data_IF_351051166175
#
_entry.id   IF_351051166175
#
_cell.length_a   1.000
_cell.length_b   1.000
_cell.length_c   1.000
_cell.angle_alpha   90.00
_cell.angle_beta   90.00
_cell.angle_gamma   90.00
#
_symmetry.space_group_name_H-M   'P 1'
#
loop_
_entity.id
_entity.type
_entity.pdbx_description
1 polymer ?
#
# COMPACT_ATOMS: atom_id res chain seq x y z
N UNK A 1 37.94 -4.83 16.98
CA UNK A 1 38.27 -5.93 15.27
C UNK A 1 37.22 -6.66 15.97
N UNK A 2 35.93 -6.77 15.70
CA UNK A 2 34.47 -7.57 16.08
C UNK A 2 35.00 -8.90 14.83
N UNK A 3 35.41 -10.04 15.58
CA UNK A 3 34.84 -11.60 14.44
C UNK A 3 33.63 -11.73 13.95
N UNK A 4 33.37 -11.81 12.42
CA UNK A 4 31.78 -11.88 12.19
C UNK A 4 31.12 -13.17 12.58
N UNK A 5 30.37 -12.64 13.94
CA UNK A 5 29.83 -13.80 14.36
C UNK A 5 28.92 -14.28 13.59
N UNK A 6 28.46 -16.01 13.47
CA UNK A 6 28.10 -16.48 13.05
C UNK A 6 26.93 -16.07 12.04
N UNK A 7 27.46 -16.40 10.20
CA UNK A 7 26.33 -15.75 9.40
C UNK A 7 24.88 -16.05 9.87
N UNK A 8 23.76 -15.17 9.83
CA UNK A 8 22.35 -15.38 10.04
C UNK A 8 21.53 -15.95 9.11
N UNK A 9 20.98 -16.96 9.59
CA UNK A 9 19.96 -17.65 8.67
C UNK A 9 18.36 -17.32 8.14
N UNK A 10 17.99 -17.36 6.86
CA UNK A 10 16.52 -17.07 6.86
C UNK A 10 15.87 -18.54 6.32
N UNK A 11 15.23 -19.09 7.33
CA UNK A 11 14.03 -20.21 6.67
C UNK A 11 13.42 -19.68 5.86
N UNK A 12 12.82 -19.94 4.82
CA UNK A 12 11.89 -19.21 3.68
C UNK A 12 10.88 -20.63 3.20
N UNK A 13 10.10 -20.47 3.12
CA UNK A 13 9.08 -21.07 1.96
C UNK A 13 8.76 -20.55 0.48
N UNK A 14 8.34 -21.55 -0.16
CA UNK A 14 8.76 -21.32 -1.73
C UNK A 14 7.07 -21.42 -1.98
N UNK A 15 7.25 -20.05 -2.99
CA UNK A 15 5.79 -19.80 -3.75
C UNK A 15 4.69 -20.92 -4.44
N UNK A 16 6.15 -21.90 -5.03
CA UNK A 16 5.36 -22.72 -6.16
C UNK A 16 5.43 -23.99 -6.43
N UNK A 17 6.39 -24.85 -5.10
CA UNK A 17 6.11 -26.20 -4.46
C UNK A 17 7.08 -26.28 -4.06
N UNK A 18 6.34 -26.49 -2.23
CA UNK A 18 7.78 -27.78 -1.27
C UNK A 18 6.38 -27.04 -0.08
N UNK A 19 5.75 -28.00 0.91
CA UNK A 19 5.60 -28.13 2.03
C UNK A 19 6.75 -28.04 3.53
N UNK A 20 8.14 -27.82 2.55
CA UNK A 20 9.14 -27.49 3.67
C UNK A 20 9.71 -26.75 3.18
N UNK A 21 10.04 -26.03 4.40
CA UNK A 21 10.81 -24.94 4.52
C UNK A 21 12.53 -24.87 3.93
N UNK A 22 13.29 -23.93 3.65
CA UNK A 22 14.74 -24.41 3.40
C UNK A 22 15.51 -22.98 3.78
N UNK A 23 16.54 -23.61 4.33
CA UNK A 23 17.52 -22.35 5.15
C UNK A 23 18.34 -22.11 4.06
N UNK A 24 18.69 -20.26 3.87
CA UNK A 24 19.36 -19.89 3.40
C UNK A 24 20.40 -18.57 4.00
N UNK A 25 21.69 -18.37 3.65
CA UNK A 25 22.28 -17.47 4.29
C UNK A 25 21.97 -15.93 4.11
N UNK A 26 21.68 -14.95 4.83
CA UNK A 26 21.50 -13.77 4.47
C UNK A 26 22.35 -12.69 4.30
N UNK A 27 23.09 -12.71 3.27
CA UNK A 27 24.11 -11.10 3.11
C UNK A 27 24.27 -10.40 3.62
N UNK A 28 25.22 -9.86 4.30
CA UNK A 28 25.40 -8.53 4.82
C UNK A 28 24.48 -7.56 4.40
N UNK A 29 24.39 -7.01 2.81
CA UNK A 29 23.62 -5.98 2.47
C UNK A 29 22.27 -5.95 3.11
N UNK A 30 21.58 -7.04 3.11
CA UNK A 30 20.14 -7.43 3.89
C UNK A 30 19.74 -7.33 5.21
N UNK A 31 21.12 -8.02 5.90
CA UNK A 31 20.94 -8.07 7.49
C UNK A 31 19.97 -7.20 7.97
N UNK A 32 20.49 -6.45 7.87
CA UNK A 32 19.58 -5.03 8.91
C UNK A 32 17.59 -4.58 8.60
N UNK A 33 17.29 -5.13 7.20
CA UNK A 33 16.28 -5.31 6.81
C UNK A 33 15.52 -6.22 6.90
N UNK A 34 15.81 -7.60 6.13
CA UNK A 34 15.48 -9.01 6.22
C UNK A 34 14.64 -8.97 8.02
N UNK A 35 13.41 -9.68 7.51
CA UNK A 35 12.50 -9.99 8.88
C UNK A 35 11.22 -11.07 8.31
N UNK A 36 11.11 -12.08 9.04
CA UNK A 36 9.83 -12.83 9.05
C UNK A 36 8.36 -12.02 8.20
N UNK A 37 8.40 -12.70 7.41
CA UNK A 37 7.42 -11.99 5.83
C UNK A 37 8.29 -10.82 5.09
N UNK A 38 9.42 -11.11 5.42
CA UNK A 38 9.86 -10.50 3.77
C UNK A 38 9.96 -11.36 2.79
N UNK A 39 9.92 -10.96 1.29
CA UNK A 39 9.58 -11.36 0.24
C UNK A 39 11.21 -11.51 -0.44
N UNK A 40 11.88 -12.83 -0.98
CA UNK A 40 13.23 -12.80 -1.12
C UNK A 40 13.01 -13.63 -2.50
N UNK A 41 13.96 -13.59 -2.82
CA UNK A 41 14.19 -14.59 -4.35
C UNK A 41 15.29 -15.07 -3.79
N UNK A 42 15.52 -16.51 -4.13
CA UNK A 42 16.27 -17.52 -3.68
C UNK A 42 16.41 -18.51 -4.97
N UNK A 43 18.04 -19.26 -5.18
CA UNK A 43 18.47 -19.81 -5.93
C UNK A 43 18.10 -21.62 -5.47
N UNK A 44 17.26 -21.96 -6.17
CA UNK A 44 16.72 -23.57 -6.83
C UNK A 44 17.05 -24.31 -7.36
N UNK A 45 17.92 -25.40 -7.38
CA UNK A 45 18.47 -25.88 -8.08
C UNK A 45 18.97 -25.30 -9.75
N UNK A 46 18.55 -25.25 -10.49
CA UNK A 46 19.07 -24.25 -11.86
C UNK A 46 17.95 -22.69 -12.14
N UNK A 47 16.98 -22.48 -11.10
CA UNK A 47 16.49 -21.35 -10.96
C UNK A 47 16.67 -20.65 -10.25
N UNK A 48 16.02 -19.15 -10.23
CA UNK A 48 16.00 -18.27 -8.95
C UNK A 48 14.15 -18.58 -8.49
N UNK A 49 13.53 -18.78 -7.39
CA UNK A 49 11.80 -18.58 -7.03
C UNK A 49 12.36 -17.72 -5.99
N UNK A 50 10.55 -17.12 -5.88
CA UNK A 50 10.15 -16.21 -4.71
C UNK A 50 9.73 -16.95 -3.46
N UNK A 51 10.41 -16.82 -2.70
CA UNK A 51 9.86 -17.12 -1.18
C UNK A 51 9.73 -16.23 -0.12
N UNK A 52 8.85 -16.38 0.77
CA UNK A 52 8.79 -15.61 2.12
C UNK A 52 9.52 -16.23 2.86
N UNK A 53 10.44 -15.61 3.56
CA UNK A 53 11.03 -15.45 4.97
C UNK A 53 10.16 -15.87 5.83
N UNK A 54 9.73 -17.46 6.58
CA UNK A 54 9.09 -17.68 7.67
C UNK A 54 9.88 -17.84 9.56
N UNK A 55 11.02 -17.78 9.25
CA UNK A 55 11.68 -17.12 10.44
C UNK A 55 13.20 -17.16 10.12
N UNK A 56 13.97 -16.24 10.86
CA UNK A 56 15.64 -16.19 11.00
C UNK A 56 16.26 -16.49 12.46
N UNK A 57 17.02 -17.44 11.99
CA UNK A 57 17.31 -18.10 12.71
C UNK A 57 19.23 -18.04 12.54
N UNK A 58 19.92 -18.18 13.85
CA UNK A 58 21.37 -17.99 14.49
C UNK A 58 22.22 -19.41 13.72
N UNK A 59 21.45 -20.48 13.22
CA UNK A 59 22.20 -21.93 12.51
C UNK A 59 21.17 -22.27 12.32
N UNK A 60 22.12 -23.66 11.45
CA UNK A 60 21.19 -24.38 10.86
C UNK A 60 21.74 -26.16 10.52
N UNK A 61 21.05 -27.04 11.06
CA UNK A 61 21.82 -28.08 11.10
C UNK A 61 22.08 -29.22 9.05
N UNK A 62 21.82 -28.14 8.02
CA UNK A 62 22.61 -28.37 7.09
C UNK A 62 23.77 -26.98 6.62
N UNK A 63 25.04 -28.24 6.20
CA UNK A 63 26.09 -27.26 5.99
C UNK A 63 26.42 -26.77 5.02
N UNK A 64 25.97 -26.70 3.73
CA UNK A 64 26.17 -25.96 2.27
C UNK A 64 24.91 -25.59 2.16
N UNK A 65 25.17 -23.91 2.58
CA UNK A 65 24.03 -23.16 2.38
C UNK A 65 24.09 -22.11 1.89
N UNK A 66 23.21 -21.80 0.18
CA UNK A 66 23.51 -20.92 -0.55
C UNK A 66 22.98 -19.66 -0.08
N UNK A 67 23.01 -18.81 -0.74
CA UNK A 67 22.73 -17.24 -0.17
C UNK A 67 21.57 -16.90 -0.73
N UNK A 68 20.71 -15.68 0.10
CA UNK A 68 19.82 -15.23 -0.46
C UNK A 68 20.28 -14.32 -1.70
N UNK A 69 19.36 -14.42 -3.07
CA UNK A 69 20.22 -13.40 -4.43
C UNK A 69 19.24 -11.95 -4.13
N UNK A 70 18.07 -11.95 -3.56
CA UNK A 70 17.46 -10.36 -3.54
C UNK A 70 16.53 -10.36 -2.67
N UNK A 71 16.47 -9.17 -1.88
CA UNK A 71 15.45 -8.89 -1.03
C UNK A 71 14.30 -7.77 -2.24
N UNK A 72 13.18 -8.61 -1.72
CA UNK A 72 12.01 -7.99 -3.29
C UNK A 72 10.91 -6.79 -2.64
N UNK A 73 10.95 -6.55 -1.54
CA UNK A 73 10.63 -5.48 -0.94
C UNK A 73 11.03 -4.76 0.27
N UNK A 74 11.11 -3.45 1.06
CA UNK A 74 11.66 -3.15 1.82
C UNK A 74 11.35 -3.20 2.91
N UNK A 75 10.12 -3.82 3.11
CA UNK A 75 9.51 -3.85 4.34
C UNK A 75 8.28 -5.03 4.35
N UNK A 76 8.42 -5.66 5.23
CA UNK A 76 7.92 -7.20 5.37
C UNK A 76 6.34 -6.75 5.07
N UNK A 77 5.61 -7.48 3.96
CA UNK A 77 4.61 -7.36 2.96
C UNK A 77 3.54 -8.28 4.06
N UNK A 78 4.02 -9.67 4.62
CA UNK A 78 3.24 -10.49 5.69
C UNK A 78 3.72 -10.18 7.11
N UNK A 79 2.92 -9.51 7.95
CA UNK A 79 3.06 -8.67 8.94
C UNK A 79 2.83 -10.20 9.73
N UNK A 80 3.42 -10.14 10.91
CA UNK A 80 3.43 -11.14 12.55
C UNK A 80 1.94 -11.85 11.80
N UNK A 81 1.08 -11.17 12.26
CA UNK A 81 0.02 -11.10 12.72
C UNK A 81 -0.70 -11.89 11.19
N UNK A 82 -0.34 -11.87 10.27
CA UNK A 82 -0.41 -12.32 8.84
C UNK A 82 0.25 -14.01 8.85
N UNK A 83 1.24 -13.77 9.45
CA UNK A 83 2.31 -15.44 9.44
C UNK A 83 1.40 -16.04 10.46
N UNK A 84 0.78 -15.34 11.48
CA UNK A 84 0.10 -16.10 12.37
C UNK A 84 -1.22 -17.27 12.07
N UNK A 85 -2.39 -15.86 11.30
CA UNK A 85 -2.94 -16.24 10.18
C UNK A 85 -2.80 -17.29 9.26
N UNK A 86 -1.92 -17.13 8.78
CA UNK A 86 -1.14 -18.16 7.53
C UNK A 86 -1.16 -19.67 8.35
N UNK A 87 -0.42 -19.33 9.27
CA UNK A 87 -0.27 -21.03 10.35
C UNK A 87 -1.68 -21.70 10.80
N UNK A 88 -2.83 -20.72 11.22
CA UNK A 88 -3.92 -21.37 11.33
C UNK A 88 -4.72 -21.67 10.22
N UNK A 89 -4.87 -20.93 9.10
CA UNK A 89 -5.15 -21.25 7.97
C UNK A 89 -4.92 -22.64 7.56
N UNK A 90 -3.53 -22.53 7.54
CA UNK A 90 -2.93 -24.02 7.30
C UNK A 90 -3.17 -25.40 7.88
N UNK A 91 -3.51 -25.40 9.19
CA UNK A 91 -3.53 -25.94 10.02
C UNK A 91 -5.41 -26.51 9.94
N UNK A 92 -5.84 -25.34 9.68
CA UNK A 92 -7.35 -25.39 10.39
C UNK A 92 -7.78 -26.15 9.11
N UNK A 93 -7.45 -25.35 7.53
CA UNK A 93 -8.07 -25.91 6.41
C UNK A 93 -7.24 -27.25 6.03
N UNK A 94 -6.40 -27.79 6.27
CA UNK A 94 -5.18 -28.83 5.66
C UNK A 94 -5.00 -28.38 4.40
N UNK A 95 -4.15 -27.04 4.16
CA UNK A 95 -3.69 -26.44 3.14
C UNK A 95 -2.62 -26.31 3.47
N UNK A 96 -1.36 -26.63 1.92
CA UNK A 96 -0.11 -26.18 2.17
C UNK A 96 0.40 -25.06 2.58
N UNK A 97 1.36 -24.78 3.35
CA UNK A 97 0.79 -23.43 3.74
C UNK A 97 1.80 -22.55 3.10
N UNK A 98 2.52 -22.83 1.92
CA UNK A 98 3.11 -21.71 0.94
C UNK A 98 1.64 -21.37 -0.13
N UNK A 99 0.77 -22.34 -0.13
CA UNK A 99 -0.85 -21.78 -1.13
C UNK A 99 -1.70 -20.77 -0.12
N UNK A 100 -0.95 -21.22 1.05
CA UNK A 100 -2.22 -20.04 2.09
C UNK A 100 -0.83 -18.63 2.20
N UNK A 101 0.29 -18.89 2.12
CA UNK A 101 0.85 -17.49 2.20
C UNK A 101 0.65 -16.79 0.62
N UNK A 102 0.88 -17.56 0.17
CA UNK A 102 0.76 -17.29 -1.73
C UNK A 102 -1.47 -16.27 -2.03
N UNK A 103 -1.88 -17.17 -1.54
CA UNK A 103 -3.56 -16.60 -1.32
C UNK A 103 -3.48 -15.03 -0.62
N UNK A 104 -2.74 -15.44 0.21
CA UNK A 104 -2.86 -14.01 1.86
C UNK A 104 -2.43 -12.54 0.76
N UNK A 105 -1.86 -12.53 -0.18
CA UNK A 105 -1.37 -11.74 -0.62
C UNK A 105 -1.45 -11.23 -2.26
N UNK A 106 -2.06 -10.78 -2.80
CA UNK A 106 -2.31 -10.13 -4.43
C UNK A 106 -1.22 -10.37 -5.04
N UNK A 107 -1.00 -11.09 -6.13
CA UNK A 107 0.15 -11.28 -7.49
C UNK A 107 0.67 -10.08 -7.23
N UNK A 108 0.18 -8.91 -7.30
CA UNK A 108 1.03 -7.87 -8.06
C UNK A 108 2.08 -7.26 -6.45
N UNK A 109 1.29 -7.75 -5.07
CA UNK A 109 2.33 -7.42 -3.86
C UNK A 109 3.60 -8.28 -3.93
N UNK A 110 3.17 -9.76 -4.34
CA UNK A 110 4.38 -11.04 -4.10
C UNK A 110 5.69 -10.74 -4.73
N UNK A 111 5.52 -9.28 -6.10
CA UNK A 111 6.61 -9.24 -6.53
C UNK A 111 6.89 -9.67 -8.06
N UNK A 112 5.73 -9.53 -8.58
CA UNK A 112 4.93 -9.76 -10.38
C UNK A 112 5.37 -8.07 -10.61
N UNK A 113 4.45 -7.70 -9.70
CA UNK A 113 4.43 -6.00 -10.18
C UNK A 113 5.67 -5.23 -10.25
N UNK A 114 5.96 -4.62 -11.33
CA UNK A 114 7.41 -3.43 -11.03
C UNK A 114 6.34 -2.29 -10.84
N UNK A 115 7.24 -1.60 -9.76
CA UNK A 115 6.80 -0.44 -9.39
C UNK A 115 7.38 0.74 -10.89
N UNK A 116 5.98 1.67 -11.04
CA UNK A 116 5.89 2.33 -12.34
C UNK A 116 7.24 3.63 -11.54
N UNK A 117 8.34 3.56 -12.69
CA UNK A 117 8.72 4.68 -12.88
C UNK A 117 8.96 5.59 -13.50
N UNK A 118 8.18 6.86 -13.53
CA UNK A 118 8.13 7.81 -14.45
C UNK A 118 9.10 9.58 -14.12
N UNK A 119 8.96 10.04 -15.30
CA UNK A 119 10.11 11.63 -14.94
C UNK A 119 8.66 12.32 -14.33
N UNK A 120 9.14 12.50 -13.38
CA UNK A 120 8.34 14.10 -12.65
C UNK A 120 9.62 14.80 -12.84
N UNK A 121 8.69 16.39 -13.25
CA UNK A 121 8.85 17.85 -14.45
C UNK A 121 8.83 18.67 -13.15
N UNK A 122 9.79 19.29 -12.48
CA UNK A 122 9.71 20.44 -11.45
C UNK A 122 10.85 21.51 -12.01
N UNK A 123 9.93 22.43 -11.84
CA UNK A 123 10.38 23.95 -12.00
C UNK A 123 11.78 24.18 -11.06
N UNK A 124 12.87 24.21 -11.94
CA UNK A 124 14.35 24.63 -10.92
C UNK A 124 14.60 26.12 -10.56
N UNK A 125 13.49 27.03 -11.46
CA UNK A 125 13.90 28.61 -11.09
C UNK A 125 12.36 29.01 -10.71
N UNK A 126 12.40 29.82 -9.28
CA UNK A 126 11.34 30.83 -9.12
C UNK A 126 9.96 31.07 -10.42
N UNK A 127 9.09 31.41 -9.68
CA UNK A 127 7.90 31.73 -10.82
C UNK A 127 7.66 32.85 -11.35
N UNK A 128 8.15 33.97 -10.93
CA UNK A 128 8.75 35.11 -11.97
C UNK A 128 9.51 35.01 -13.05
N UNK A 129 10.68 33.84 -12.95
CA UNK A 129 11.62 33.67 -13.82
C UNK A 129 11.26 32.84 -14.87
N UNK A 130 10.05 31.62 -14.25
CA UNK A 130 9.27 30.63 -15.27
C UNK A 130 8.65 31.52 -16.08
N UNK A 131 8.30 32.64 -15.28
CA UNK A 131 7.09 33.54 -15.98
C UNK A 131 7.74 34.67 -17.57
N UNK A 132 9.09 35.12 -16.87
CA UNK A 132 9.44 35.72 -18.13
C UNK A 132 10.36 34.92 -19.03
N UNK A 133 10.51 34.04 -18.71
CA UNK A 133 11.18 32.56 -20.07
C UNK A 133 9.82 32.34 -20.45
N UNK A 134 8.73 31.94 -19.88
CA UNK A 134 7.87 31.55 -20.80
C UNK A 134 7.04 32.77 -21.75
N UNK A 135 7.28 34.16 -21.50
CA UNK A 135 6.99 35.01 -22.26
C UNK A 135 7.84 35.43 -23.36
N UNK A 136 9.24 35.33 -23.14
CA UNK A 136 10.59 35.34 -24.18
C UNK A 136 10.14 34.06 -24.85
N UNK A 137 10.29 32.72 -25.28
CA UNK A 137 9.70 31.79 -25.64
C UNK A 137 8.13 31.44 -26.19
N UNK A 138 7.63 31.99 -26.19
CA UNK A 138 6.30 32.11 -26.78
C UNK A 138 6.21 32.68 -28.13
N UNK A 139 6.98 33.61 -28.44
CA UNK A 139 7.39 34.12 -29.99
C UNK A 139 7.77 32.94 -30.79
N UNK A 140 9.20 32.61 -30.38
CA UNK A 140 9.83 31.85 -31.13
C UNK A 140 10.07 30.11 -30.72
N UNK A 141 9.56 30.17 -29.56
CA UNK A 141 9.49 28.32 -29.41
C UNK A 141 8.35 28.07 -28.59
N UNK A 142 7.14 27.91 -29.22
CA UNK A 142 5.86 27.67 -29.16
C UNK A 142 5.79 26.60 -28.10
N UNK A 143 6.11 25.82 -28.23
CA UNK A 143 5.91 24.13 -27.37
C UNK A 143 6.71 24.41 -26.00
N UNK A 144 7.68 25.37 -25.95
CA UNK A 144 8.32 25.09 -24.92
C UNK A 144 7.99 25.93 -24.04
N UNK A 145 7.11 27.33 -24.37
CA UNK A 145 6.24 28.22 -23.46
C UNK A 145 5.24 27.35 -23.09
N UNK A 146 4.72 26.56 -23.47
CA UNK A 146 3.09 25.65 -23.55
C UNK A 146 3.74 24.15 -22.31
N UNK A 147 4.72 24.48 -22.26
CA UNK A 147 5.47 23.54 -21.55
C UNK A 147 5.80 24.03 -20.08
N UNK A 148 6.11 25.40 -20.24
CA UNK A 148 6.14 26.71 -18.79
C UNK A 148 4.61 26.93 -18.55
N UNK A 149 4.02 27.32 -19.46
CA UNK A 149 2.67 27.78 -19.07
C UNK A 149 1.91 26.18 -18.20
N UNK A 150 1.91 25.50 -18.18
CA UNK A 150 1.65 24.29 -17.28
C UNK A 150 2.53 23.92 -16.31
N UNK A 151 3.56 24.47 -16.33
CA UNK A 151 4.26 23.92 -14.97
C UNK A 151 3.97 25.53 -14.06
N UNK A 152 3.78 26.84 -14.73
CA UNK A 152 3.19 28.37 -14.07
C UNK A 152 1.97 27.43 -13.39
N UNK A 153 1.09 26.28 -13.67
CA UNK A 153 -0.06 25.64 -13.10
C UNK A 153 0.09 24.85 -11.56
N UNK A 154 0.98 24.32 -12.15
CA UNK A 154 1.24 23.24 -11.33
C UNK A 154 3.04 23.35 -10.84
N UNK A 155 2.62 24.62 -9.93
CA UNK A 155 3.95 24.62 -9.31
C UNK A 155 4.84 24.08 -8.40
N UNK A 156 4.57 22.34 -7.90
CA UNK A 156 5.05 21.68 -7.33
C UNK A 156 5.56 20.31 -8.44
N UNK A 157 5.14 20.94 -9.55
CA UNK A 157 5.31 19.96 -10.76
C UNK A 157 4.33 18.92 -10.75
N UNK A 158 4.70 17.98 -12.08
CA UNK A 158 3.81 16.98 -12.68
C UNK A 158 4.49 15.95 -13.24
N UNK A 159 4.02 14.88 -13.52
CA UNK A 159 4.62 13.64 -14.35
C UNK A 159 4.48 14.01 -15.65
N UNK A 160 5.43 13.47 -16.33
CA UNK A 160 6.02 13.65 -18.02
C UNK A 160 5.02 13.59 -18.75
N UNK A 161 4.09 11.93 -18.28
CA UNK A 161 2.73 11.73 -19.12
C UNK A 161 1.84 12.72 -19.26
N UNK A 162 1.39 13.29 -18.08
CA UNK A 162 0.65 14.37 -17.80
C UNK A 162 0.79 15.39 -18.71
N UNK A 163 2.02 16.13 -18.21
CA UNK A 163 2.81 17.28 -19.00
C UNK A 163 2.52 16.87 -20.50
N UNK A 164 2.60 16.39 -21.08
CA UNK A 164 2.39 15.79 -22.74
C UNK A 164 1.20 15.47 -22.91
N UNK A 165 0.24 15.14 -22.13
CA UNK A 165 -1.58 15.23 -22.02
C UNK A 165 -2.03 16.64 -22.35
N UNK A 166 -1.49 17.74 -21.20
CA UNK A 166 -1.77 19.15 -21.17
C UNK A 166 -1.79 19.76 -22.31
N UNK A 167 -0.18 19.29 -22.90
CA UNK A 167 0.73 20.30 -23.79
C UNK A 167 0.21 19.96 -25.03
N UNK A 168 -0.57 18.83 -24.92
CA UNK A 168 -0.04 17.91 -26.31
C UNK A 168 0.81 17.48 -27.20
N UNK A 169 2.01 17.56 -26.58
CA UNK A 169 3.45 18.08 -27.38
C UNK A 169 4.32 16.79 -26.87
N UNK A 170 5.55 16.96 -27.77
CA UNK A 170 6.59 15.23 -27.61
C UNK A 170 7.30 15.86 -26.57
N UNK A 171 8.14 15.04 -25.80
CA UNK A 171 9.15 15.11 -25.11
C UNK A 171 10.68 16.31 -25.16
N UNK A 172 10.48 16.14 -27.20
CA UNK A 172 12.03 17.28 -26.87
C UNK A 172 12.13 18.62 -26.25
N UNK A 173 10.88 19.33 -26.24
CA UNK A 173 10.77 20.58 -25.37
C UNK A 173 10.85 20.82 -24.25
N UNK A 174 10.33 19.60 -23.51
CA UNK A 174 10.82 19.07 -21.95
C UNK A 174 12.21 19.27 -22.00
N UNK A 175 13.14 18.12 -22.88
CA UNK A 175 14.67 18.13 -22.57
C UNK A 175 15.49 19.18 -23.17
N UNK A 176 14.94 19.86 -23.83
CA UNK A 176 16.03 21.38 -23.86
C UNK A 176 15.53 22.14 -22.54
N UNK A 177 14.26 22.07 -22.18
CA UNK A 177 14.43 22.89 -21.00
C UNK A 177 15.11 22.61 -19.96
N UNK A 178 15.28 21.38 -19.72
CA UNK A 178 15.95 20.60 -18.55
C UNK A 178 17.19 20.92 -18.82
N UNK A 179 17.97 20.89 -20.49
CA UNK A 179 19.69 21.23 -20.66
C UNK A 179 19.73 22.92 -20.42
N UNK A 180 18.50 23.97 -20.46
CA UNK A 180 18.72 24.93 -20.44
C UNK A 180 18.27 25.46 -18.64
N UNK A 181 18.42 24.35 -17.64
CA UNK A 181 18.63 24.77 -16.15
C UNK A 181 16.89 25.33 -16.04
N UNK A 182 16.00 24.94 -16.55
CA UNK A 182 14.63 25.58 -16.25
C UNK A 182 13.74 24.83 -15.58
N UNK A 183 13.78 23.44 -15.89
CA UNK A 183 13.11 22.54 -15.29
C UNK A 183 13.70 21.59 -14.66
N UNK A 184 13.54 20.73 -13.68
CA UNK A 184 14.24 19.54 -13.15
C UNK A 184 13.40 18.22 -13.64
N UNK A 185 14.30 16.77 -13.99
CA UNK A 185 13.50 15.37 -14.83
C UNK A 185 14.30 14.90 -13.46
N UNK A 186 13.48 13.92 -12.55
CA UNK A 186 13.90 13.23 -11.75
C UNK A 186 12.66 12.02 -12.08
N UNK A 187 13.23 10.46 -11.67
CA UNK A 187 12.36 9.24 -12.08
C UNK A 187 11.72 9.54 -10.56
N UNK A 188 10.51 9.64 -10.53
CA UNK A 188 9.52 9.44 -9.42
C UNK A 188 8.92 8.04 -9.72
N UNK A 189 8.65 7.39 -8.52
CA UNK A 189 7.33 6.28 -8.24
C UNK A 189 6.23 6.78 -9.20
N UNK A 190 5.38 6.40 -9.45
CA UNK A 190 3.91 6.62 -10.02
C UNK A 190 3.08 6.34 -8.91
N UNK A 191 2.44 7.20 -8.21
CA UNK A 191 1.33 6.33 -7.33
C UNK A 191 0.11 5.97 -8.16
N UNK A 192 -0.10 5.05 -8.67
CA UNK A 192 -1.48 4.66 -9.35
C UNK A 192 -2.52 4.35 -8.16
N UNK A 193 -2.48 4.17 -7.24
CA UNK A 193 -3.49 4.17 -5.72
C UNK A 193 -4.75 4.99 -6.10
N UNK A 194 -5.41 4.03 -5.72
CA UNK A 194 -7.18 4.84 -5.86
C UNK A 194 -7.43 4.76 -4.28
N UNK A 195 -6.55 5.41 -3.81
CA UNK A 195 -6.79 6.57 -2.57
C UNK A 195 -7.44 7.61 -2.85
N UNK A 196 -8.54 7.79 -2.25
CA UNK A 196 -9.30 9.26 -2.51
C UNK A 196 -8.77 10.20 -1.68
N UNK A 197 -8.89 11.55 -2.55
CA UNK A 197 -8.66 12.73 -1.67
C UNK A 197 -9.52 13.89 -1.72
N UNK A 198 -9.10 14.67 -1.40
CA UNK A 198 -10.63 15.36 -0.54
C UNK A 198 -11.44 15.93 -1.29
N UNK A 199 -12.10 15.47 -2.22
CA UNK A 199 -13.12 16.30 -2.93
C UNK A 199 -14.65 15.90 -2.85
N UNK A 200 -15.08 15.78 -1.67
CA UNK A 200 -16.07 15.74 -0.94
C UNK A 200 -16.94 16.16 -0.09
N UNK A 201 -18.35 16.79 -0.28
CA UNK A 201 -19.06 17.39 0.91
C UNK A 201 -18.90 15.87 2.06
N UNK A 202 -18.45 16.81 3.33
CA UNK A 202 -18.30 16.13 4.56
C UNK A 202 -19.92 16.40 5.31
N UNK A 203 -20.17 15.25 5.55
CA UNK A 203 -21.23 14.81 6.04
C UNK A 203 -21.16 15.20 7.96
N UNK A 204 -22.16 15.43 8.46
CA UNK A 204 -21.91 15.49 9.61
C UNK A 204 -22.34 14.86 10.39
N UNK A 205 -21.49 14.05 11.87
CA UNK A 205 -22.33 12.94 12.81
C UNK A 205 -23.90 13.52 13.20
N UNK A 206 -24.15 12.38 12.97
CA UNK A 206 -25.90 12.03 13.16
C UNK A 206 -25.97 11.97 14.81
N UNK A 207 -26.95 12.45 15.46
CA UNK A 207 -27.67 12.31 16.53
C UNK A 207 -28.01 10.59 16.52
N UNK A 208 -27.60 9.53 17.44
CA UNK A 208 -27.84 8.54 17.69
C UNK A 208 -28.95 8.26 18.93
N UNK A 209 -29.97 7.65 18.07
CA UNK A 209 -30.73 7.17 19.35
C UNK A 209 -30.68 6.40 20.58
N UNK A 210 -31.36 6.50 21.72
CA UNK A 210 -31.00 5.58 22.62
C UNK A 210 -30.35 4.19 22.35
N UNK A 211 -31.20 3.26 21.49
CA UNK A 211 -30.49 1.92 21.41
C UNK A 211 -29.13 1.71 20.45
N UNK A 212 -29.08 3.45 19.49
CA UNK A 212 -27.71 2.94 18.58
C UNK A 212 -26.67 3.50 19.45
N UNK A 213 -26.82 4.31 20.64
CA UNK A 213 -26.05 5.12 21.46
C UNK A 213 -25.51 4.25 22.36
N UNK A 214 -26.46 2.91 22.72
CA UNK A 214 -26.32 1.69 23.58
C UNK A 214 -25.32 0.87 23.01
N UNK A 215 -25.28 0.52 21.82
CA UNK A 215 -24.87 -0.06 21.01
C UNK A 215 -23.22 0.59 20.53
N UNK A 216 -23.03 1.73 20.45
CA UNK A 216 -21.99 1.99 19.93
C UNK A 216 -21.20 2.19 21.46
N UNK A 217 -21.02 3.05 22.61
CA UNK A 217 -20.60 2.79 23.83
C UNK A 217 -20.46 1.37 24.34
N UNK A 218 -20.95 0.51 24.11
CA UNK A 218 -20.46 -1.14 24.26
C UNK A 218 -18.95 -1.02 23.53
N UNK A 219 -19.58 -1.31 22.10
CA UNK A 219 -18.31 -1.17 21.23
C UNK A 219 -17.40 -0.57 21.31
N UNK A 220 -17.43 0.83 21.59
CA UNK A 220 -16.28 1.76 22.13
C UNK A 220 -15.09 1.73 23.49
N UNK A 221 -16.20 0.51 24.44
CA UNK A 221 -15.85 0.66 25.75
C UNK A 221 -14.67 -0.66 25.11
N UNK A 222 -14.64 -1.91 24.69
CA UNK A 222 -14.14 -2.48 24.69
C UNK A 222 -12.84 -2.46 23.32
N UNK A 223 -12.94 -1.38 22.37
CA UNK A 223 -11.80 -0.58 21.90
C UNK A 223 -11.22 -0.10 22.67
N UNK A 224 -11.44 0.66 23.71
CA UNK A 224 -10.58 2.07 24.69
C UNK A 224 -10.03 1.16 25.75
N UNK A 225 -11.02 -0.04 26.09
CA UNK A 225 -9.65 -1.47 27.01
C UNK A 225 -8.91 -2.33 26.51
N UNK A 226 -8.68 -2.18 25.17
CA UNK A 226 -7.81 -3.01 24.21
C UNK A 226 -8.14 -4.62 24.09
N UNK A 227 -9.21 -5.05 24.77
CA UNK A 227 -9.52 -5.94 24.70
C UNK A 227 -10.55 -6.81 23.61
N UNK A 228 -9.92 -7.55 22.73
CA UNK A 228 -10.44 -9.10 21.92
C UNK A 228 -12.13 -8.72 22.01
N UNK A 229 -13.14 -8.37 21.63
CA UNK A 229 -14.29 -8.76 21.38
C UNK A 229 -15.26 -9.06 20.25
N UNK A 230 -16.02 -10.09 20.51
CA UNK A 230 -17.20 -9.96 19.10
C UNK A 230 -18.36 -9.27 19.72
N UNK A 231 -18.83 -8.34 18.37
CA UNK A 231 -20.38 -7.95 18.69
C UNK A 231 -21.43 -8.18 17.51
N UNK A 232 -22.46 -8.97 17.90
CA UNK A 232 -23.21 -8.52 16.80
C UNK A 232 -24.96 -7.69 17.11
N UNK A 233 -24.03 -6.78 15.84
CA UNK A 233 -25.39 -5.44 15.74
C UNK A 233 -26.43 -5.74 14.92
N UNK A 234 -27.58 -6.59 15.59
CA UNK A 234 -28.96 -6.64 15.08
C UNK A 234 -29.61 -5.53 14.64
N UNK A 235 -30.20 -5.46 13.78
CA UNK A 235 -31.22 -4.67 13.29
C UNK A 235 -31.75 -4.53 11.98
N UNK A 236 -33.06 -4.02 11.93
CA UNK A 236 -33.67 -4.07 10.33
C UNK A 236 -32.71 -3.26 9.52
N UNK A 237 -33.32 -3.38 7.69
CA UNK A 237 -32.62 -2.10 6.94
C UNK A 237 -32.98 -1.11 7.42
N UNK A 238 -32.61 0.07 7.41
CA UNK A 238 -32.61 1.60 7.68
C UNK A 238 -32.91 1.98 9.67
N UNK A 239 -32.69 0.59 10.34
CA UNK A 239 -32.67 1.39 11.43
C UNK A 239 -31.17 2.02 12.21
N UNK A 240 -30.18 2.35 10.80
CA UNK A 240 -29.43 3.28 11.59
C UNK A 240 -27.67 2.36 11.33
N UNK A 241 -27.88 1.14 10.95
CA UNK A 241 -26.49 0.26 11.53
C UNK A 241 -25.44 0.91 11.07
N UNK A 242 -25.35 1.61 10.09
CA UNK A 242 -24.66 2.07 9.64
C UNK A 242 -24.18 3.72 10.41
N UNK A 243 -24.82 4.05 10.90
CA UNK A 243 -23.90 4.91 11.65
C UNK A 243 -23.59 4.67 12.79
N UNK A 244 -23.83 3.42 13.61
CA UNK A 244 -23.14 3.13 14.36
C UNK A 244 -21.58 2.66 14.05
N UNK A 245 -21.87 1.73 12.65
CA UNK A 245 -19.91 1.30 12.69
C UNK A 245 -19.28 2.62 11.78
N UNK A 246 -20.07 3.84 11.27
CA UNK A 246 -19.37 5.17 11.00
C UNK A 246 -18.81 5.77 12.34
N UNK A 247 -19.96 6.09 13.40
CA UNK A 247 -19.11 6.50 14.73
C UNK A 247 -18.26 5.59 15.25
N UNK A 248 -18.34 4.04 15.31
CA UNK A 248 -17.16 3.40 15.84
C UNK A 248 -15.87 3.08 15.22
N UNK A 249 -15.83 3.71 13.61
CA UNK A 249 -14.35 3.36 12.77
C UNK A 249 -14.18 5.18 13.12
N UNK A 250 -14.86 6.25 13.35
CA UNK A 250 -14.61 7.45 13.84
C UNK A 250 -13.86 7.36 15.16
N UNK A 251 -13.94 6.94 16.23
CA UNK A 251 -13.29 6.66 17.37
C UNK A 251 -12.05 5.41 17.30
N UNK A 252 -12.38 4.74 16.60
CA UNK A 252 -11.01 3.66 16.78
C UNK A 252 -9.82 4.81 15.50
N UNK A 253 -9.87 5.41 14.97
CA UNK A 253 -9.21 6.46 14.38
C UNK A 253 -8.38 7.25 15.54
N UNK A 254 -10.02 7.78 16.00
CA UNK A 254 -9.55 9.16 17.45
C UNK A 254 -8.27 8.68 18.14
N UNK A 255 -8.66 7.32 18.06
CA UNK A 255 -7.44 6.31 18.84
C UNK A 255 -6.09 5.49 18.43
N UNK A 256 -6.03 6.74 16.73
CA UNK A 256 -5.29 6.24 15.85
C UNK A 256 -4.78 5.06 15.70
N UNK A 257 -5.68 3.91 15.28
CA UNK A 257 -6.35 2.79 15.10
C UNK A 257 -6.96 2.71 13.49
N UNK A 258 -5.89 1.59 12.70
CA UNK A 258 -6.33 1.51 11.69
C UNK A 258 -7.90 0.48 11.03
N UNK A 259 -8.14 0.74 10.56
CA UNK A 259 -9.88 -0.02 10.44
C UNK A 259 -9.95 -1.39 9.12
N UNK A 260 -10.60 -2.17 8.94
CA UNK A 260 -11.09 -2.89 8.22
C UNK A 260 -12.47 -3.09 8.12
N UNK A 261 -12.90 -2.71 6.69
CA UNK A 261 -14.21 -2.72 6.89
C UNK A 261 -14.68 -3.35 5.61
N UNK A 262 -15.24 -4.52 5.79
CA UNK A 262 -15.83 -5.68 5.09
C UNK A 262 -16.65 -5.33 4.30
N UNK A 263 -17.04 -5.17 3.29
CA UNK A 263 -18.91 -4.80 2.36
C UNK A 263 -18.93 -6.63 1.62
N UNK A 264 -20.19 -6.46 0.80
CA UNK A 264 -20.30 -7.27 0.09
C UNK A 264 -19.57 -7.59 -1.35
N UNK A 265 -19.23 -7.92 -2.23
CA UNK A 265 -18.42 -7.86 -3.72
C UNK A 265 -19.33 -7.43 -4.75
N UNK A 266 -20.96 -7.31 -4.36
CA UNK A 266 -21.42 -6.59 -5.54
C UNK A 266 -21.69 -5.01 -5.03
N UNK A 267 -21.30 -4.63 -3.75
CA UNK A 267 -21.82 -3.71 -2.85
C UNK A 267 -20.80 -2.58 -3.09
N UNK A 268 -19.32 -3.20 -3.76
CA UNK A 268 -17.87 -2.33 -3.72
C UNK A 268 -18.09 -0.89 -4.91
N UNK A 269 -19.36 -0.71 -5.29
CA UNK A 269 -19.30 0.52 -5.94
C UNK A 269 -20.54 1.33 -5.66
N UNK A 270 -20.85 1.26 -4.61
CA UNK A 270 -22.38 1.76 -4.29
C UNK A 270 -22.45 2.67 -3.40
N UNK A 271 -23.38 3.47 -2.64
CA UNK A 271 -23.56 4.87 -2.15
C UNK A 271 -22.77 4.32 -0.72
N UNK A 272 -22.54 2.84 -0.20
CA UNK A 272 -21.51 2.66 1.47
C UNK A 272 -19.89 4.02 0.61
N UNK A 273 -19.88 3.61 -0.28
CA UNK A 273 -18.34 4.02 -0.46
C UNK A 273 -18.74 5.92 -0.54
N UNK A 274 -19.50 6.14 -0.91
CA UNK A 274 -19.68 7.84 -0.95
C UNK A 274 -20.10 7.86 0.46
N UNK A 275 -20.73 7.43 1.31
CA UNK A 275 -21.09 7.49 2.47
C UNK A 275 -19.68 7.57 3.10
N UNK A 276 -19.14 6.47 3.30
CA UNK A 276 -17.62 6.63 3.79
C UNK A 276 -16.69 7.88 3.50
N UNK A 277 -16.84 8.41 2.29
CA UNK A 277 -16.01 9.42 1.30
C UNK A 277 -16.37 10.97 2.06
N UNK A 278 -17.77 10.95 2.42
CA UNK A 278 -18.43 12.19 3.08
C UNK A 278 -18.53 11.87 4.15
N UNK A 279 -18.36 10.67 4.91
CA UNK A 279 -17.52 10.60 6.48
C UNK A 279 -16.23 11.18 6.99
N UNK A 280 -15.19 10.61 6.48
CA UNK A 280 -13.91 10.49 7.20
C UNK A 280 -13.11 11.71 5.69
N UNK A 281 -12.01 12.23 7.12
CA UNK A 281 -11.40 12.93 6.02
C UNK A 281 -9.81 12.47 5.69
N UNK A 282 -9.64 11.41 6.59
CA UNK A 282 -8.31 10.42 6.14
C UNK A 282 -8.67 9.34 5.22
N UNK A 283 -7.63 9.35 4.49
CA UNK A 283 -7.25 8.23 3.39
C UNK A 283 -7.86 7.06 3.29
N UNK A 284 -8.42 6.55 2.08
CA UNK A 284 -9.09 5.40 2.51
C UNK A 284 -8.51 4.52 0.98
N UNK A 285 -8.19 3.26 1.81
CA UNK A 285 -7.96 2.36 0.72
C UNK A 285 -9.06 1.55 0.34
N UNK A 286 -9.24 1.77 -1.17
CA UNK A 286 -10.17 0.64 -1.62
C UNK A 286 -9.49 -0.95 -2.46
N UNK A 287 -9.86 -2.01 -2.18
CA UNK A 287 -9.61 -3.04 -2.35
C UNK A 287 -10.82 -3.90 -3.21
N UNK A 288 -10.60 -3.71 -4.36
CA UNK A 288 -12.02 -4.48 -5.46
C UNK A 288 -11.19 -5.27 -6.46
N UNK A 289 -11.96 -6.09 -7.40
CA UNK A 289 -11.56 -6.99 -8.38
C UNK A 289 -10.56 -6.45 -8.97
N UNK A 290 -11.63 -4.89 -10.17
CA UNK A 290 -11.30 -4.38 -11.14
C UNK A 290 -9.54 -3.55 -10.57
N UNK A 291 -9.51 -3.14 -9.68
CA UNK A 291 -7.74 -2.79 -9.60
C UNK A 291 -6.93 -3.60 -10.43
N UNK A 292 -6.16 -2.75 -11.36
CA UNK A 292 -5.22 -3.48 -12.15
C UNK A 292 -4.00 -3.59 -10.72
N UNK A 293 -2.90 -4.61 -11.33
CA UNK A 293 -1.83 -4.91 -10.65
C UNK A 293 -0.76 -3.89 -9.79
N UNK A 294 -1.10 -2.71 -10.83
CA UNK A 294 0.15 -1.54 -10.22
C UNK A 294 -0.93 -0.82 -9.56
N UNK A 295 -1.77 -0.58 -9.79
CA UNK A 295 -2.99 0.28 -8.32
C UNK A 295 -3.06 -0.65 -7.14
N UNK A 296 -3.25 -1.60 -7.41
CA UNK A 296 -3.56 -2.62 -6.02
C UNK A 296 -2.18 -2.78 -5.32
N UNK A 297 -0.69 -2.82 -6.16
CA UNK A 297 0.27 -2.81 -5.30
C UNK A 297 0.87 -1.68 -4.80
N UNK A 298 0.38 -0.80 -5.67
CA UNK A 298 0.42 0.81 -4.48
C UNK A 298 -0.70 1.15 -3.68
N UNK A 299 -1.91 0.67 -3.81
CA UNK A 299 -2.77 0.41 -2.44
C UNK A 299 -2.44 -0.03 -1.31
N UNK A 300 -1.70 -1.35 -1.44
CA UNK A 300 -1.57 -2.23 -0.68
C UNK A 300 -0.12 -1.47 -0.02
N UNK A 301 0.60 -0.62 -1.00
CA UNK A 301 1.57 -0.10 -0.15
C UNK A 301 1.50 1.22 0.58
N UNK A 302 -0.11 2.05 0.80
CA UNK A 302 -0.33 2.94 1.49
C UNK A 302 -1.03 2.30 2.57
N UNK A 303 -1.34 1.10 2.38
CA UNK A 303 -2.15 0.56 3.53
C UNK A 303 -0.95 -0.44 4.56
N UNK A 304 -0.13 -0.48 4.08
CA UNK A 304 1.46 -1.02 4.97
C UNK A 304 2.00 -0.10 5.66
N UNK A 305 2.28 0.88 5.00
CA UNK A 305 2.73 2.61 5.73
C UNK A 305 1.78 3.42 6.46
N UNK A 306 0.65 2.80 6.50
CA UNK A 306 -0.03 3.28 7.08
C UNK A 306 -0.43 4.74 7.05
N UNK A 307 -0.54 5.09 5.46
CA UNK A 307 -0.68 6.75 4.99
C UNK A 307 -2.50 6.47 4.57
N UNK A 308 -3.16 5.23 5.31
CA UNK A 308 -4.50 4.92 4.40
C UNK A 308 -4.94 3.81 5.68
N UNK A 309 -5.44 4.66 6.78
CA UNK A 309 -6.00 3.94 7.86
C UNK A 309 -7.38 3.82 7.87
N UNK A 310 -8.00 3.56 6.77
CA UNK A 310 -9.46 3.35 6.43
C UNK A 310 -9.20 2.02 4.93
N UNK A 311 -9.27 0.48 5.37
CA UNK A 311 -9.09 -0.48 4.59
C UNK A 311 -11.12 -0.85 4.31
N UNK A 312 -11.43 -0.43 2.51
CA UNK A 312 -12.63 -0.94 2.36
C UNK A 312 -12.36 -2.15 1.03
N UNK A 313 -12.95 -3.48 1.21
CA UNK A 313 -13.20 -4.23 0.99
C UNK A 313 -13.85 -5.44 0.43
N UNK A 314 -13.98 -6.67 -0.23
CA UNK A 314 -14.47 -7.34 -0.32
C UNK A 314 -13.97 -8.27 1.03
N UNK A 315 -14.13 -9.64 0.61
CA UNK A 315 -13.23 -10.96 1.15
C UNK A 315 -11.81 -10.96 1.49
N UNK A 316 -11.05 -10.04 0.23
CA UNK A 316 -9.77 -10.29 0.35
C UNK A 316 -9.26 -9.69 1.34
N UNK A 317 -9.89 -7.93 1.53
CA UNK A 317 -9.21 -7.31 2.00
C UNK A 317 -9.00 -7.48 3.77
N UNK A 318 -9.73 -8.25 3.90
CA UNK A 318 -9.29 -9.20 5.52
C UNK A 318 -7.98 -9.60 6.11
N UNK A 319 -7.27 -9.74 4.26
CA UNK A 319 -5.90 -9.89 4.63
C UNK A 319 -4.75 -8.59 4.44
N UNK A 320 -5.24 -7.43 4.37
CA UNK A 320 -4.58 -6.05 4.70
C UNK A 320 -3.98 -6.12 5.88
N UNK A 321 -2.19 -5.76 5.53
CA UNK A 321 -1.48 -5.19 6.49
C UNK A 321 -1.57 -4.22 7.41
N UNK A 322 -3.12 -3.63 7.59
CA UNK A 322 -3.59 -2.76 8.61
C UNK A 322 -2.81 -2.56 9.72
N UNK A 323 -1.66 -1.00 9.99
CA UNK A 323 -0.88 -1.19 11.03
C UNK A 323 -1.45 -0.66 11.93
N UNK A 324 -1.49 -0.98 13.56
CA UNK A 324 -2.59 -0.97 14.86
C UNK A 324 -3.71 -1.21 14.38
N UNK A 325 -4.62 -2.14 13.92
CA UNK A 325 -5.76 -2.48 13.95
C UNK A 325 -7.00 -2.47 14.75
N UNK A 326 -7.25 -2.00 14.70
CA UNK A 326 -8.70 -1.39 16.19
C UNK A 326 -10.41 -1.38 16.00
#
# INVERSE_FOLDING_TARGET
MHHPENPLIANVILDDALDKSLDYLIPAEITDTINPGSRVLVPVKNSVRQATVWQVKSSSSHLNLKSIVKLLSTAPVTTPDLLEMARWMSRYYCSPLYKVLTTLLPSSVRGKAKEETQYFITPLISEAAIAQACAKLRQKYREQALVLDVLLRHKEGLFLSDLLKETGGSKSPVETLKKNKLILMEKRQLDRSVVWEQDYFLSKKKTLSTEQATALSTITSSLDLGMFRTHLLFGVTGSGKTEVYLQAIEHALHLKKGVIFLIPEIILTSQTIERLKSRFQEKIALLHHRLSPGERLDTWNHILLGTAPIVVGARSALFSPVPNLG
#
